data_IF_143043434328
#
_entry.id   IF_143043434328
#
_cell.length_a   1.000
_cell.length_b   1.000
_cell.length_c   1.000
_cell.angle_alpha   90.00
_cell.angle_beta   90.00
_cell.angle_gamma   90.00
#
_symmetry.space_group_name_H-M   'P 1'
#
loop_
_entity.id
_entity.type
_entity.pdbx_description
1 polymer ?
#
# COMPACT_ATOMS: atom_id res chain seq x y z
N UNK A 1 44.76 -15.92 -42.86
CA UNK A 1 44.49 -17.16 -42.77
C UNK A 1 44.39 -18.16 -41.85
N UNK A 2 43.93 -17.91 -40.72
CA UNK A 2 43.80 -18.83 -39.24
C UNK A 2 44.43 -17.70 -38.23
N UNK A 3 44.09 -17.25 -36.96
CA UNK A 3 43.54 -17.60 -35.90
C UNK A 3 44.05 -18.97 -34.99
N UNK A 4 44.31 -18.81 -34.29
CA UNK A 4 44.52 -19.55 -32.63
C UNK A 4 44.95 -18.39 -31.88
N UNK A 5 43.82 -17.84 -30.96
CA UNK A 5 43.78 -17.74 -29.59
C UNK A 5 43.28 -18.63 -29.36
N UNK A 6 43.41 -18.79 -27.55
CA UNK A 6 43.18 -20.21 -26.88
C UNK A 6 41.90 -19.41 -25.97
N UNK A 7 40.83 -19.57 -26.29
CA UNK A 7 39.70 -19.83 -25.54
C UNK A 7 39.56 -20.09 -23.85
N UNK A 8 40.28 -19.75 -22.55
CA UNK A 8 40.44 -20.28 -21.16
C UNK A 8 38.61 -19.96 -20.86
N UNK A 9 37.89 -20.95 -20.71
CA UNK A 9 36.46 -20.99 -20.31
C UNK A 9 36.68 -20.26 -19.17
N UNK A 10 36.45 -18.98 -18.43
CA UNK A 10 35.80 -18.13 -17.33
C UNK A 10 34.58 -18.04 -17.01
N UNK A 11 34.19 -19.43 -16.46
CA UNK A 11 32.98 -19.89 -15.92
C UNK A 11 32.40 -19.00 -15.08
N UNK A 12 31.04 -17.66 -15.08
CA UNK A 12 30.89 -16.69 -14.34
C UNK A 12 30.40 -17.06 -12.82
N UNK A 13 31.14 -16.94 -11.68
CA UNK A 13 30.73 -17.27 -10.45
C UNK A 13 29.30 -16.32 -10.11
N UNK A 14 28.64 -17.20 -9.52
CA UNK A 14 27.29 -17.43 -9.62
C UNK A 14 26.86 -16.61 -8.23
N UNK A 15 27.10 -15.18 -8.17
CA UNK A 15 26.79 -14.50 -6.58
C UNK A 15 25.37 -15.53 -5.92
N UNK A 16 25.59 -16.01 -5.12
CA UNK A 16 24.00 -16.32 -4.31
C UNK A 16 23.91 -15.32 -3.57
N UNK A 17 22.55 -14.49 -4.09
CA UNK A 17 21.57 -13.56 -3.39
C UNK A 17 21.72 -13.72 -2.05
N UNK A 18 22.67 -13.45 -1.09
CA UNK A 18 22.09 -13.16 0.35
C UNK A 18 20.02 -13.04 0.90
N UNK A 19 19.83 -13.90 1.24
CA UNK A 19 18.48 -13.66 1.84
C UNK A 19 19.04 -13.01 2.87
N UNK A 20 18.62 -12.00 3.17
CA UNK A 20 18.47 -11.03 4.68
C UNK A 20 17.03 -11.54 5.36
N UNK A 21 17.15 -12.32 5.80
CA UNK A 21 15.28 -12.35 6.78
C UNK A 21 15.03 -11.03 6.90
N UNK A 22 14.09 -10.16 6.28
CA UNK A 22 14.34 -8.50 6.91
C UNK A 22 13.13 -9.06 8.12
N UNK A 23 13.84 -9.40 9.20
CA UNK A 23 13.37 -9.40 10.39
C UNK A 23 12.85 -7.46 10.71
N UNK A 24 11.70 -7.54 10.05
CA UNK A 24 11.18 -6.18 10.36
C UNK A 24 10.90 -6.23 11.77
N UNK A 25 10.88 -5.40 12.41
CA UNK A 25 10.44 -5.11 13.61
C UNK A 25 9.27 -5.27 14.41
N UNK A 26 8.62 -5.97 15.14
CA UNK A 26 7.09 -5.82 15.41
C UNK A 26 6.79 -4.68 15.17
N UNK A 27 5.23 -4.18 14.71
CA UNK A 27 5.11 -3.08 14.35
C UNK A 27 4.92 -2.71 16.25
N UNK A 28 4.99 -0.94 16.23
CA UNK A 28 5.25 -0.24 17.64
C UNK A 28 3.31 -0.40 17.70
N UNK A 29 3.06 -0.27 19.25
CA UNK A 29 1.52 -0.91 19.59
C UNK A 29 1.20 0.30 19.03
N UNK A 30 -0.48 -0.09 18.00
CA UNK A 30 -1.24 0.95 17.94
C UNK A 30 -1.93 1.93 19.41
N UNK A 31 -1.52 3.60 19.22
CA UNK A 31 -1.68 4.13 20.23
C UNK A 31 -3.20 3.84 20.64
N UNK A 32 -3.04 4.33 22.37
CA UNK A 32 -4.92 4.30 23.03
C UNK A 32 -5.96 4.69 22.47
N UNK A 33 -5.93 6.35 21.59
CA UNK A 33 -6.62 7.03 20.63
C UNK A 33 -7.28 6.59 19.70
N UNK A 34 -6.25 5.69 18.99
CA UNK A 34 -7.02 4.95 17.94
C UNK A 34 -7.92 3.81 18.13
N UNK A 35 -7.25 3.14 19.22
CA UNK A 35 -8.31 2.16 19.91
C UNK A 35 -9.45 2.56 20.30
N UNK A 36 -9.62 3.62 20.81
CA UNK A 36 -11.16 4.06 20.98
C UNK A 36 -11.75 4.84 20.29
N UNK A 37 -11.59 5.46 19.33
CA UNK A 37 -12.44 5.89 17.97
C UNK A 37 -12.58 4.74 17.15
N UNK A 38 -11.82 3.72 16.84
CA UNK A 38 -12.35 2.46 16.31
C UNK A 38 -13.67 1.71 17.02
N UNK A 39 -13.48 0.96 18.28
CA UNK A 39 -14.59 1.44 19.52
C UNK A 39 -15.57 2.06 18.92
N UNK A 40 -15.58 3.20 19.21
CA UNK A 40 -16.91 4.07 19.21
C UNK A 40 -17.27 4.17 17.73
N UNK A 41 -16.81 3.38 16.53
CA UNK A 41 -17.05 3.68 15.01
C UNK A 41 -17.65 1.73 15.17
N UNK A 42 -17.74 1.61 16.00
CA UNK A 42 -18.10 -0.46 16.52
C UNK A 42 -16.85 -0.86 15.59
N UNK A 43 -16.04 -0.33 15.59
CA UNK A 43 -14.83 -1.34 14.06
C UNK A 43 -14.22 -2.41 14.99
N UNK A 44 -13.97 -3.81 14.10
CA UNK A 44 -13.70 -5.12 14.34
C UNK A 44 -12.58 -5.02 13.27
N UNK A 45 -11.97 -6.70 13.53
CA UNK A 45 -11.50 -6.98 12.92
C UNK A 45 -9.92 -6.28 12.19
N UNK A 46 -9.28 -5.45 13.80
CA UNK A 46 -8.54 -4.71 13.50
C UNK A 46 -6.79 -5.72 12.99
N UNK A 47 -6.51 -4.68 11.71
CA UNK A 47 -5.26 -5.62 11.30
C UNK A 47 -4.16 -4.65 10.95
N UNK A 48 -2.95 -5.27 11.25
CA UNK A 48 -1.66 -4.64 10.51
C UNK A 48 -1.22 -5.03 9.57
N UNK A 49 -1.55 -3.72 8.64
CA UNK A 49 -1.20 -4.26 6.97
C UNK A 49 0.64 -3.89 6.32
N UNK A 50 0.75 -3.20 6.55
CA UNK A 50 2.25 -2.24 6.49
C UNK A 50 3.20 -1.21 6.90
N UNK A 51 4.37 -1.48 7.12
CA UNK A 51 5.05 -0.35 7.35
C UNK A 51 5.59 0.05 6.01
N UNK A 52 4.96 1.42 5.82
CA UNK A 52 4.79 2.65 4.56
C UNK A 52 5.96 3.40 4.80
N UNK A 53 7.16 3.47 4.31
CA UNK A 53 7.53 4.80 3.90
C UNK A 53 7.12 5.32 2.51
N UNK A 54 7.20 6.77 2.65
CA UNK A 54 6.56 7.50 1.31
C UNK A 54 7.67 8.06 0.80
N UNK A 55 7.39 7.82 -0.64
CA UNK A 55 8.08 7.63 -1.37
C UNK A 55 7.62 9.23 -2.25
N UNK A 56 8.69 10.00 -2.75
CA UNK A 56 8.37 11.06 -3.81
C UNK A 56 7.59 10.89 -4.54
N UNK A 57 6.90 9.40 -5.08
CA UNK A 57 5.57 9.39 -5.94
C UNK A 57 4.30 9.73 -4.99
N UNK A 58 4.34 9.23 -3.46
CA UNK A 58 3.89 9.40 -3.07
C UNK A 58 3.17 10.91 -2.33
N UNK A 59 3.99 11.79 -1.98
CA UNK A 59 3.62 13.19 -1.44
C UNK A 59 3.77 13.82 -2.64
N UNK A 60 4.34 13.75 -3.66
CA UNK A 60 4.08 14.35 -5.15
C UNK A 60 2.76 15.29 -5.42
N UNK A 61 2.14 16.09 -5.65
CA UNK A 61 1.02 16.94 -5.84
C UNK A 61 0.24 16.22 -7.39
N UNK A 62 1.63 16.14 -8.28
CA UNK A 62 0.67 16.10 -9.66
C UNK A 62 0.50 14.31 -9.67
N UNK A 63 0.65 13.37 -8.37
CA UNK A 63 0.41 11.74 -8.73
C UNK A 63 -0.91 11.67 -7.65
N UNK A 64 -1.05 12.60 -6.99
CA UNK A 64 -2.27 12.13 -5.87
C UNK A 64 -2.65 10.78 -5.76
N UNK A 65 -1.47 10.20 -5.26
CA UNK A 65 -1.73 8.50 -5.22
C UNK A 65 -0.50 8.11 -3.75
N UNK A 66 -1.22 6.89 -2.89
CA UNK A 66 -0.52 6.46 -1.80
C UNK A 66 -0.46 5.25 -2.58
N UNK A 67 0.50 4.53 -2.52
CA UNK A 67 1.11 3.06 -3.48
C UNK A 67 1.44 2.00 -2.49
N UNK A 68 0.66 0.80 -2.57
CA UNK A 68 0.64 -0.46 -1.67
C UNK A 68 1.33 -1.68 -2.26
N UNK A 69 2.28 -1.60 -1.91
CA UNK A 69 2.71 -2.91 -3.29
C UNK A 69 2.47 -3.73 -2.39
N UNK A 70 1.42 -4.94 -3.03
CA UNK A 70 0.62 -5.94 -2.79
C UNK A 70 1.96 -6.71 -1.64
N UNK A 71 3.18 -6.92 -2.30
CA UNK A 71 4.20 -8.24 -1.85
C UNK A 71 4.56 -7.70 -0.34
N UNK A 72 4.12 -6.21 -0.05
CA UNK A 72 4.57 -6.08 1.52
C UNK A 72 3.58 -5.99 2.41
N UNK A 73 2.03 -6.34 1.93
CA UNK A 73 1.14 -6.37 2.71
C UNK A 73 1.16 -7.97 3.49
N UNK A 74 0.59 -7.85 4.97
CA UNK A 74 1.20 -8.50 5.85
C UNK A 74 0.04 -9.45 6.04
N UNK A 75 -1.14 -9.11 5.97
CA UNK A 75 -2.55 -9.59 6.25
C UNK A 75 -3.23 -9.53 5.03
N UNK A 76 -4.24 -10.47 5.04
CA UNK A 76 -5.47 -11.02 3.91
C UNK A 76 -6.63 -10.32 4.63
N UNK A 77 -6.52 -8.71 4.36
CA UNK A 77 -7.70 -7.82 4.52
C UNK A 77 -8.70 -7.22 3.94
N UNK A 78 -8.58 -8.01 2.13
CA UNK A 78 -9.68 -7.82 1.58
C UNK A 78 -10.76 -9.21 1.67
N UNK A 79 -12.23 -8.73 1.70
CA UNK A 79 -12.89 -10.38 0.98
C UNK A 79 -12.99 -10.92 -0.71
N UNK A 80 -13.72 -11.66 -0.85
CA UNK A 80 -13.63 -12.13 -2.24
C UNK A 80 -14.18 -11.24 -3.09
N UNK A 81 -15.19 -10.59 -2.78
CA UNK A 81 -16.38 -9.42 -3.31
C UNK A 81 -15.42 -8.40 -3.81
N UNK A 82 -14.47 -7.82 -2.47
CA UNK A 82 -14.05 -6.87 -2.86
C UNK A 82 -12.60 -7.01 -3.91
N UNK A 83 -12.18 -8.64 -3.82
CA UNK A 83 -11.00 -8.43 -4.61
C UNK A 83 -11.80 -8.58 -6.35
N UNK A 84 -12.82 -9.01 -6.01
CA UNK A 84 -13.90 -8.60 -7.40
C UNK A 84 -13.73 -7.46 -7.53
N UNK A 85 -14.37 -6.76 -7.36
CA UNK A 85 -14.84 -4.91 -7.43
C UNK A 85 -13.16 -4.35 -7.96
N UNK A 86 -12.24 -4.55 -7.22
CA UNK A 86 -10.33 -3.93 -7.98
C UNK A 86 -10.27 -4.49 -9.08
N UNK A 87 -10.98 -5.69 -9.79
CA UNK A 87 -10.96 -5.33 -11.02
C UNK A 87 -11.65 -5.34 -12.01
N UNK A 88 -13.00 -4.80 -12.08
CA UNK A 88 -14.30 -3.98 -12.37
C UNK A 88 -13.79 -2.99 -13.29
N UNK A 89 -14.39 -2.61 -14.40
CA UNK A 89 -14.13 -1.66 -15.64
C UNK A 89 -15.61 -1.74 -15.74
N UNK A 90 -14.90 -0.01 -15.87
CA UNK A 90 -16.48 0.88 -16.43
C UNK A 90 -16.71 0.28 -18.01
N UNK A 91 -18.08 0.04 -17.81
CA UNK A 91 -18.49 -0.23 -19.29
C UNK A 91 -18.59 1.15 -20.17
N UNK A 92 -18.11 0.74 -21.41
CA UNK A 92 -18.04 1.90 -22.57
C UNK A 92 -16.98 2.95 -22.04
N UNK A 93 -16.21 2.84 -21.58
CA UNK A 93 -15.10 3.64 -21.59
C UNK A 93 -13.67 2.81 -22.46
N UNK A 94 -13.29 3.49 -23.45
CA UNK A 94 -12.27 3.20 -24.58
C UNK A 94 -11.05 2.77 -23.81
N UNK A 95 -10.67 3.04 -22.56
CA UNK A 95 -9.35 3.00 -21.98
C UNK A 95 -9.81 1.93 -20.89
N UNK A 96 -10.85 1.41 -20.65
CA UNK A 96 -11.30 0.50 -19.58
C UNK A 96 -10.83 0.68 -18.42
N UNK A 97 -10.98 1.85 -17.74
CA UNK A 97 -10.92 2.13 -16.67
C UNK A 97 -11.21 1.67 -15.52
N UNK A 98 -10.61 1.58 -14.19
CA UNK A 98 -10.86 0.42 -13.12
C UNK A 98 -11.88 1.44 -12.41
N UNK A 99 -12.78 0.74 -11.47
CA UNK A 99 -14.12 1.59 -11.40
C UNK A 99 -13.09 1.58 -9.38
N UNK A 100 -12.78 0.61 -8.86
CA UNK A 100 -11.71 0.29 -7.70
C UNK A 100 -12.72 0.35 -6.73
N UNK A 101 -12.42 -0.09 -5.11
CA UNK A 101 -13.06 -0.07 -3.99
C UNK A 101 -13.29 1.27 -3.02
N UNK A 102 -14.33 1.89 -2.77
CA UNK A 102 -14.15 2.74 -2.08
C UNK A 102 -13.80 2.12 -0.14
N UNK A 103 -13.21 3.25 0.00
CA UNK A 103 -12.02 2.54 1.64
C UNK A 103 -12.32 3.82 2.46
N UNK A 104 -12.50 3.66 3.50
CA UNK A 104 -12.55 5.12 4.29
C UNK A 104 -11.06 5.06 5.22
N UNK A 105 -10.43 6.29 5.15
CA UNK A 105 -9.25 6.29 5.80
C UNK A 105 -9.48 6.77 6.37
N UNK A 106 -8.80 6.88 8.14
CA UNK A 106 -8.36 7.70 9.50
C UNK A 106 -7.03 7.57 9.09
N UNK A 107 -6.91 9.27 9.25
CA UNK A 107 -5.42 9.80 9.24
C UNK A 107 -4.86 10.25 10.79
N UNK A 108 -3.54 10.15 11.10
CA UNK A 108 -3.35 10.50 12.08
C UNK A 108 -3.44 11.37 13.30
N UNK A 109 -4.59 12.58 12.59
CA UNK A 109 -5.11 13.22 13.87
C UNK A 109 -7.56 12.40 13.69
N UNK A 110 -6.91 11.22 13.27
CA UNK A 110 -8.90 11.05 13.54
C UNK A 110 -9.48 11.56 12.40
N UNK A 111 -9.20 12.13 11.26
CA UNK A 111 -10.30 12.42 10.15
C UNK A 111 -9.88 11.91 9.45
N UNK A 112 -11.43 11.23 8.85
CA UNK A 112 -11.69 10.28 7.63
C UNK A 112 -12.13 11.13 6.51
N UNK A 113 -11.43 10.12 5.41
CA UNK A 113 -11.16 10.56 4.65
C UNK A 113 -11.44 9.38 3.30
N UNK A 114 -13.00 9.48 2.66
CA UNK A 114 -13.28 8.44 1.88
C UNK A 114 -12.84 8.49 0.64
N UNK A 115 -12.00 7.83 -0.16
CA UNK A 115 -11.28 7.54 -1.14
C UNK A 115 -11.47 6.67 -2.31
N UNK A 116 -11.04 6.11 -3.59
CA UNK A 116 -11.01 4.77 -3.97
C UNK A 116 -9.63 4.34 -4.09
N UNK A 117 -9.60 2.98 -3.79
CA UNK A 117 -8.69 2.26 -3.93
C UNK A 117 -8.55 1.35 -5.27
N UNK A 118 -7.53 1.18 -5.90
CA UNK A 118 -7.51 0.60 -7.34
C UNK A 118 -6.39 -0.55 -7.41
N UNK A 119 -6.27 -1.21 -8.05
CA UNK A 119 -5.53 -2.36 -7.79
C UNK A 119 -5.04 -2.00 -9.45
N UNK A 120 -3.90 -2.03 -9.42
CA UNK A 120 -2.63 -1.49 -11.20
C UNK A 120 -1.80 -3.01 -10.76
N UNK A 121 -1.38 -3.22 -11.95
CA UNK A 121 -0.16 -4.15 -12.65
C UNK A 121 0.24 -2.97 -13.13
N UNK A 122 1.38 -3.12 -12.43
CA UNK A 122 2.77 -2.13 -12.59
C UNK A 122 4.01 -3.45 -12.87
N UNK A 123 4.99 -3.04 -12.63
CA UNK A 123 6.12 -3.89 -12.10
C UNK A 123 5.70 -5.13 -10.81
N UNK A 124 5.23 -4.42 -10.37
CA UNK A 124 4.60 -5.48 -8.86
C UNK A 124 2.88 -5.02 -9.02
N UNK A 125 1.91 -5.69 -8.86
CA UNK A 125 1.09 -5.67 -8.16
C UNK A 125 0.39 -4.62 -6.87
N UNK A 126 0.15 -3.39 -7.34
CA UNK A 126 -0.18 -2.65 -5.94
C UNK A 126 -1.29 -2.12 -5.83
N UNK A 127 -1.61 -1.62 -4.69
CA UNK A 127 -3.02 -0.64 -4.41
C UNK A 127 -2.70 0.32 -4.28
N UNK A 128 -3.67 1.31 -4.86
CA UNK A 128 -3.21 2.96 -5.17
C UNK A 128 -4.67 3.38 -4.14
N UNK A 129 -4.20 3.73 -3.44
CA UNK A 129 -5.43 5.32 -3.02
C UNK A 129 -5.00 6.27 -4.04
N UNK A 130 -6.62 6.63 -4.38
CA UNK A 130 -6.03 7.65 -5.43
C UNK A 130 -7.25 9.03 -5.49
N UNK A 131 -6.94 9.96 -5.94
CA UNK A 131 -7.91 11.52 -6.26
C UNK A 131 -7.77 11.91 -4.94
N UNK A 132 -8.01 11.80 -3.45
CA UNK A 132 -8.20 12.41 -2.12
C UNK A 132 -6.92 12.33 -1.49
N UNK A 133 -6.27 11.67 -2.03
CA UNK A 133 -5.00 11.12 -1.22
C UNK A 133 -4.07 12.57 -0.81
N UNK A 134 -3.83 13.26 -1.72
CA UNK A 134 -3.07 15.00 -1.84
C UNK A 134 -3.63 15.45 -0.47
N UNK A 135 -4.70 15.34 0.28
CA UNK A 135 -5.68 16.22 0.77
C UNK A 135 -5.38 15.85 2.35
N UNK A 136 -5.16 14.47 2.28
CA UNK A 136 -4.50 13.63 3.64
C UNK A 136 -2.81 14.03 3.91
N UNK A 137 -2.40 14.50 2.94
CA UNK A 137 -0.97 14.51 2.80
C UNK A 137 -0.54 16.52 3.20
N UNK A 138 -1.47 17.30 2.39
CA UNK A 138 -1.60 18.03 3.18
C UNK A 138 -1.90 18.58 4.50
N UNK A 139 -3.11 17.88 4.69
CA UNK A 139 -3.81 18.23 6.39
C UNK A 139 -2.61 17.38 7.21
N UNK A 140 -1.88 16.13 6.87
CA UNK A 140 -0.80 15.89 7.77
C UNK A 140 0.52 16.47 8.22
N UNK A 141 0.72 17.08 6.66
CA UNK A 141 2.18 17.54 6.45
C UNK A 141 3.32 16.09 6.33
N UNK A 142 2.35 15.53 5.35
CA UNK A 142 3.51 14.41 4.58
C UNK A 142 4.70 14.85 3.90
N UNK A 143 5.53 14.04 4.67
CA UNK A 143 6.87 14.75 3.56
C UNK A 143 7.71 12.93 2.82
N UNK A 144 8.43 12.65 2.06
CA UNK A 144 9.28 11.56 1.79
C UNK A 144 10.33 11.79 2.45
N UNK A 145 10.09 10.18 2.70
CA UNK A 145 10.86 9.35 3.97
C UNK A 145 10.29 9.14 4.87
N UNK A 146 9.31 9.42 5.37
CA UNK A 146 8.27 9.66 6.83
C UNK A 146 7.66 8.19 6.41
N UNK A 147 8.22 7.55 7.75
CA UNK A 147 7.22 5.97 7.29
C UNK A 147 5.80 6.18 8.44
N UNK A 148 5.70 5.59 7.64
CA UNK A 148 3.73 5.44 8.20
C UNK A 148 3.28 3.63 8.71
N UNK A 149 2.60 3.79 9.79
CA UNK A 149 2.21 2.15 9.96
C UNK A 149 0.67 2.57 9.56
N UNK A 150 0.68 1.45 8.59
CA UNK A 150 -0.84 1.16 7.91
C UNK A 150 -1.63 0.07 8.67
N UNK A 151 -3.14 0.47 9.20
CA UNK A 151 -3.75 -0.85 9.75
C UNK A 151 -5.02 -0.93 8.79
N UNK A 152 -5.79 -1.79 8.89
CA UNK A 152 -7.23 -1.98 8.67
C UNK A 152 -7.77 -2.59 9.19
N UNK A 153 -9.36 -2.38 9.03
CA UNK A 153 -10.38 -3.03 10.26
C UNK A 153 -11.67 -2.36 9.28
N UNK A 154 -12.89 -3.18 10.32
CA UNK A 154 -13.79 -3.45 9.24
C UNK A 154 -14.86 -2.40 10.27
N UNK A 155 -15.91 -1.84 9.45
CA UNK A 155 -17.25 -0.93 9.83
C UNK A 155 -18.44 -1.20 9.46
N UNK A 156 -19.57 -2.35 9.61
CA UNK A 156 -20.51 -2.80 9.12
C UNK A 156 -19.81 -3.07 7.87
N UNK A 157 -18.91 -4.16 7.79
CA UNK A 157 -18.14 -4.94 6.77
C UNK A 157 -17.68 -4.10 6.01
N UNK A 158 -18.16 -2.68 6.00
CA UNK A 158 -16.76 -1.52 5.07
C UNK A 158 -15.46 -1.44 5.31
N UNK A 159 -14.48 -1.89 4.31
CA UNK A 159 -13.60 -1.34 4.82
C UNK A 159 -12.80 0.24 5.21
N UNK A 160 -12.07 0.23 6.50
CA UNK A 160 -11.40 0.96 6.80
C UNK A 160 -9.78 0.76 6.81
N UNK A 161 -9.25 1.88 6.51
CA UNK A 161 -7.53 2.36 6.94
C UNK A 161 -7.51 2.96 8.01
N UNK A 162 -6.37 2.98 8.70
CA UNK A 162 -5.94 4.12 9.17
C UNK A 162 -4.59 4.00 9.36
N UNK A 163 -3.94 5.50 8.87
CA UNK A 163 -3.05 5.61 9.27
C UNK A 163 -2.41 5.69 10.63
N UNK A 164 -0.96 5.41 10.99
CA UNK A 164 -0.37 5.92 12.91
C UNK A 164 0.79 6.04 12.04
N UNK A 165 1.36 7.35 12.35
CA UNK A 165 2.66 8.14 12.33
C UNK A 165 3.50 7.77 13.34
N UNK A 166 4.71 7.18 13.19
CA UNK A 166 5.64 6.77 13.73
C UNK A 166 7.08 7.77 14.73
#
# INVERSE_FOLDING_TARGET
TNSRYAEENVVPKNKKRRIIPRSTPPPKELLLEFKNRINELNGCDLQFLMLKRLFRSDVKTNNNRLSMPIKEIRADFLTKEEITKLNERENGSDDGRLIGLKVTMLDPCLKEYTLPMKKWSMTTNTYNLVKEWNKIVSANKFEEDQELQIWSFRVNNNLYLLLNKL
#
